data_IF_799415356642
#
_entry.id   IF_799415356642
#
_cell.length_a   1.000
_cell.length_b   1.000
_cell.length_c   1.000
_cell.angle_alpha   90.00
_cell.angle_beta   90.00
_cell.angle_gamma   90.00
#
_symmetry.space_group_name_H-M   'P 1'
#
loop_
_entity.id
_entity.type
_entity.pdbx_description
1 polymer ?
#
# COMPACT_ATOMS: atom_id res chain seq x y z
N UNK A 1 46.59 -22.37 -30.43
CA UNK A 1 44.87 -22.02 -30.31
C UNK A 1 44.22 -22.97 -29.13
N UNK A 2 44.03 -22.70 -28.04
CA UNK A 2 43.33 -23.04 -26.58
C UNK A 2 42.49 -23.27 -26.56
N UNK A 3 41.77 -24.22 -27.28
CA UNK A 3 40.12 -23.85 -27.32
C UNK A 3 39.60 -24.23 -25.63
N UNK A 4 38.95 -23.10 -25.52
CA UNK A 4 37.97 -22.92 -24.13
C UNK A 4 36.95 -23.85 -23.70
N UNK A 5 37.58 -24.84 -22.32
CA UNK A 5 36.84 -25.69 -22.26
C UNK A 5 35.74 -25.28 -21.01
N UNK A 6 34.90 -24.20 -20.58
CA UNK A 6 34.17 -23.71 -19.81
C UNK A 6 34.19 -24.40 -18.47
N UNK A 7 34.64 -24.45 -17.35
CA UNK A 7 33.61 -25.22 -16.28
C UNK A 7 32.79 -24.50 -15.65
N UNK A 8 31.44 -24.85 -15.98
CA UNK A 8 30.45 -25.12 -14.79
C UNK A 8 29.50 -23.83 -13.87
N UNK A 9 28.26 -24.00 -14.46
CA UNK A 9 27.19 -22.86 -14.36
C UNK A 9 27.22 -22.82 -13.26
N UNK A 10 27.34 -21.67 -12.33
CA UNK A 10 26.91 -21.15 -11.38
C UNK A 10 25.61 -21.01 -10.65
N UNK A 11 25.01 -21.90 -9.43
CA UNK A 11 23.41 -22.25 -8.95
C UNK A 11 23.25 -20.70 -8.76
N UNK A 12 21.81 -20.45 -8.97
CA UNK A 12 21.07 -19.13 -8.95
C UNK A 12 21.28 -19.04 -7.49
N UNK A 13 21.50 -19.52 -6.23
CA UNK A 13 21.76 -19.65 -5.06
C UNK A 13 23.30 -19.06 -4.14
N UNK A 14 24.08 -18.91 -5.09
CA UNK A 14 25.47 -18.82 -4.69
C UNK A 14 25.42 -17.12 -4.78
N UNK A 15 24.96 -16.35 -4.93
CA UNK A 15 24.37 -15.27 -5.18
C UNK A 15 24.08 -14.50 -3.96
N UNK A 16 24.15 -14.90 -2.66
CA UNK A 16 23.48 -14.12 -1.41
C UNK A 16 24.34 -14.17 -0.85
N UNK A 17 25.75 -13.04 -1.09
CA UNK A 17 26.51 -12.37 -0.16
C UNK A 17 27.74 -11.66 -0.55
N UNK A 18 27.37 -11.30 -2.21
CA UNK A 18 28.78 -10.31 -2.46
C UNK A 18 28.21 -9.25 -3.34
N UNK A 19 27.43 -7.99 -2.44
CA UNK A 19 27.39 -6.80 -2.97
C UNK A 19 28.38 -6.09 -2.72
N UNK A 20 29.45 -5.49 -3.32
CA UNK A 20 30.37 -4.44 -2.71
C UNK A 20 29.80 -3.23 -2.09
N UNK A 21 30.38 -3.04 -0.59
CA UNK A 21 30.04 -1.76 0.04
C UNK A 21 30.80 -0.55 -0.74
N UNK A 22 29.87 0.07 -2.20
CA UNK A 22 30.39 1.12 -2.92
C UNK A 22 29.35 1.78 -2.52
N UNK A 23 29.15 3.29 -1.94
CA UNK A 23 27.82 4.44 -1.79
C UNK A 23 27.56 5.11 -3.31
N UNK A 24 26.53 4.84 -3.73
CA UNK A 24 25.75 5.59 -4.11
C UNK A 24 24.74 5.65 -3.34
N UNK A 25 24.70 6.23 -2.84
CA UNK A 25 22.96 7.08 -1.80
C UNK A 25 22.38 7.65 -3.23
N UNK A 26 21.20 6.97 -3.73
CA UNK A 26 20.52 7.56 -4.46
C UNK A 26 20.08 8.35 -3.66
N UNK A 27 19.73 9.78 -3.67
CA UNK A 27 18.97 10.95 -2.96
C UNK A 27 17.50 10.46 -2.80
N UNK A 28 17.21 9.67 -1.43
CA UNK A 28 16.27 9.45 -1.11
C UNK A 28 14.98 9.99 -0.99
N UNK A 29 14.04 9.44 -2.27
CA UNK A 29 12.90 9.90 -2.13
C UNK A 29 12.68 8.84 -1.04
N UNK A 30 12.46 9.34 0.72
CA UNK A 30 11.21 8.67 1.52
C UNK A 30 10.45 8.80 1.07
N UNK A 31 9.58 8.16 -0.16
CA UNK A 31 7.93 7.73 0.44
C UNK A 31 7.61 7.64 1.45
N UNK A 32 7.87 8.66 2.46
CA UNK A 32 7.05 8.94 4.04
C UNK A 32 5.78 8.81 3.40
N UNK A 33 4.88 7.48 3.19
CA UNK A 33 3.66 7.33 2.95
C UNK A 33 3.12 7.71 4.26
N UNK A 34 2.30 9.01 3.54
CA UNK A 34 2.15 9.77 4.73
C UNK A 34 0.45 8.87 5.19
N UNK A 35 0.77 8.46 7.31
CA UNK A 35 -0.23 7.90 7.75
C UNK A 35 -1.45 8.23 7.25
N UNK A 36 -2.13 7.14 7.01
CA UNK A 36 -3.36 7.15 6.06
C UNK A 36 -4.25 8.23 7.01
N UNK A 37 -4.48 9.17 6.05
CA UNK A 37 -5.64 10.32 6.59
C UNK A 37 -6.87 9.38 6.50
N UNK A 38 -7.90 9.56 7.55
CA UNK A 38 -9.58 9.05 7.46
C UNK A 38 -10.43 9.96 6.47
N UNK A 39 -9.86 11.14 6.68
CA UNK A 39 -10.01 12.29 4.87
C UNK A 39 -9.87 11.35 3.47
N UNK A 40 -9.07 10.97 3.62
CA UNK A 40 -8.67 10.17 2.23
C UNK A 40 -9.66 9.01 1.90
N UNK A 41 -10.03 8.17 2.85
CA UNK A 41 -11.07 7.32 2.63
C UNK A 41 -12.11 7.68 3.05
N UNK A 42 -12.75 8.40 3.74
CA UNK A 42 -14.17 9.29 3.41
C UNK A 42 -14.36 9.94 1.70
N UNK A 43 -12.97 10.37 1.05
CA UNK A 43 -13.34 10.93 -0.20
C UNK A 43 -13.09 9.82 -1.09
N UNK A 44 -12.73 8.47 -0.97
CA UNK A 44 -12.81 7.27 -1.77
C UNK A 44 -14.24 6.81 -2.00
N UNK A 45 -15.20 6.55 -0.41
CA UNK A 45 -15.70 6.53 -0.26
C UNK A 45 -16.98 7.20 -0.46
N UNK A 46 -17.32 8.38 -0.41
CA UNK A 46 -17.45 9.27 -1.29
C UNK A 46 -17.50 9.10 -2.77
N UNK A 47 -17.05 8.86 -3.65
CA UNK A 47 -16.41 8.53 -4.94
C UNK A 47 -17.21 7.59 -5.50
N UNK A 48 -16.88 6.11 -4.50
CA UNK A 48 -17.77 4.58 -4.86
C UNK A 48 -19.59 5.25 -4.93
N UNK A 49 -19.73 5.68 -3.80
CA UNK A 49 -21.19 6.37 -3.89
C UNK A 49 -21.80 7.13 -4.60
N UNK A 50 -21.08 8.02 -4.87
CA UNK A 50 -21.58 8.53 -6.25
C UNK A 50 -21.76 8.21 -7.21
N UNK A 51 -21.00 7.15 -7.98
CA UNK A 51 -21.76 5.85 -8.61
C UNK A 51 -22.09 5.17 -8.91
N UNK A 52 -22.83 5.16 -8.01
CA UNK A 52 -24.14 4.63 -7.62
C UNK A 52 -25.72 4.86 -7.82
N UNK A 53 -26.29 4.68 -8.46
CA UNK A 53 -28.00 5.10 -8.11
C UNK A 53 -28.50 5.24 -6.61
N UNK A 54 -28.84 6.11 -6.58
CA UNK A 54 -29.23 6.39 -4.73
C UNK A 54 -30.46 5.85 -4.75
N UNK A 55 -30.73 4.57 -4.67
CA UNK A 55 -31.95 3.73 -4.14
C UNK A 55 -31.45 2.85 -3.35
N UNK A 56 -32.61 3.51 -1.93
CA UNK A 56 -32.52 2.78 -0.50
C UNK A 56 -32.75 1.16 -0.60
N UNK A 57 -33.19 0.71 -1.83
CA UNK A 57 -33.58 -0.45 -2.09
C UNK A 57 -32.21 -1.39 -2.56
N UNK A 58 -31.37 -0.38 -3.30
CA UNK A 58 -29.72 -1.33 -3.66
C UNK A 58 -29.07 -1.57 -2.22
N UNK A 59 -28.78 -2.72 -2.26
CA UNK A 59 -27.95 -2.96 -0.83
C UNK A 59 -26.28 -2.12 -0.95
N UNK A 60 -25.80 -2.40 -2.18
CA UNK A 60 -24.72 -1.78 -2.63
C UNK A 60 -24.92 -0.41 -1.82
N UNK A 61 -25.66 0.29 -2.48
CA UNK A 61 -25.91 1.96 -2.44
C UNK A 61 -26.14 2.46 -0.50
N UNK A 62 -26.93 1.39 -0.27
CA UNK A 62 -27.38 1.22 1.10
C UNK A 62 -26.46 0.98 2.30
N UNK A 63 -25.67 -0.05 1.70
CA UNK A 63 -24.58 -0.06 3.11
C UNK A 63 -23.13 0.75 2.25
N UNK A 64 -23.07 1.32 1.76
CA UNK A 64 -22.17 2.90 1.27
C UNK A 64 -22.42 3.97 1.81
N UNK A 65 -24.17 4.34 1.46
CA UNK A 65 -24.56 5.21 2.65
C UNK A 65 -24.22 4.96 3.72
N UNK A 66 -24.50 4.02 4.64
CA UNK A 66 -24.57 3.95 6.04
C UNK A 66 -23.19 4.10 6.56
N UNK A 67 -22.29 3.14 5.85
CA UNK A 67 -20.70 3.16 6.24
C UNK A 67 -20.32 4.47 6.20
N UNK A 68 -20.32 5.44 5.40
CA UNK A 68 -19.94 6.79 4.97
C UNK A 68 -20.33 7.89 6.28
N UNK A 69 -21.81 7.22 6.62
CA UNK A 69 -22.10 8.20 7.76
C UNK A 69 -21.46 7.89 8.80
N UNK A 70 -21.54 5.94 9.17
CA UNK A 70 -20.80 5.97 10.14
C UNK A 70 -19.51 6.44 10.22
N UNK A 71 -18.53 6.01 9.89
CA UNK A 71 -17.21 6.82 9.85
C UNK A 71 -17.17 8.05 10.07
N UNK A 72 -17.73 8.91 9.34
CA UNK A 72 -18.05 10.33 9.20
C UNK A 72 -18.27 10.95 10.55
N UNK A 73 -19.22 10.23 10.95
CA UNK A 73 -19.83 10.54 12.55
C UNK A 73 -18.62 10.30 13.40
N UNK A 74 -17.72 9.00 13.33
CA UNK A 74 -16.88 8.38 14.44
C UNK A 74 -15.59 8.87 14.00
N UNK A 75 -15.13 9.77 12.76
CA UNK A 75 -14.05 10.23 12.27
C UNK A 75 -12.74 10.49 13.03
N UNK A 76 -12.72 11.41 13.91
CA UNK A 76 -11.74 11.40 15.28
C UNK A 76 -11.24 9.85 15.79
N UNK A 77 -11.97 8.76 15.74
CA UNK A 77 -11.66 7.83 16.73
C UNK A 77 -11.29 6.36 16.00
N UNK A 78 -11.75 6.63 14.79
CA UNK A 78 -11.12 6.33 13.31
C UNK A 78 -9.78 6.55 12.58
N UNK A 79 -9.42 7.60 12.99
CA UNK A 79 -8.02 8.67 12.55
C UNK A 79 -7.33 8.03 13.57
N UNK A 80 -7.51 7.50 15.04
CA UNK A 80 -6.79 7.22 15.78
C UNK A 80 -6.56 5.47 16.14
N UNK A 81 -7.62 5.00 15.45
CA UNK A 81 -7.19 3.24 14.78
C UNK A 81 -6.36 3.20 13.88
N UNK A 82 -6.55 4.13 12.98
CA UNK A 82 -5.30 4.07 11.75
C UNK A 82 -4.24 4.38 12.20
N UNK A 83 -3.79 5.44 12.89
CA UNK A 83 -2.56 5.63 13.65
C UNK A 83 -2.28 4.13 14.20
N UNK A 84 -2.98 3.64 15.09
CA UNK A 84 -2.64 2.70 16.00
C UNK A 84 -2.05 1.22 15.00
N UNK A 85 -3.21 1.15 13.47
CA UNK A 85 -2.58 -0.55 12.91
C UNK A 85 -1.70 -0.05 11.71
N UNK A 86 -1.72 1.32 11.14
CA UNK A 86 -0.90 1.64 10.09
C UNK A 86 0.31 2.41 10.48
N UNK A 87 1.44 1.29 10.77
CA UNK A 87 2.66 2.10 11.58
C UNK A 87 3.81 2.36 10.50
N UNK A 88 4.46 3.31 10.29
CA UNK A 88 5.46 3.41 9.32
C UNK A 88 6.03 2.50 9.63
N UNK A 89 6.31 2.43 7.69
CA UNK A 89 7.26 1.26 7.32
C UNK A 89 5.80 -0.26 7.16
N UNK A 90 5.22 -0.63 7.46
CA UNK A 90 3.88 -1.74 6.99
C UNK A 90 3.63 -1.62 5.33
N UNK A 91 4.18 -2.29 5.00
CA UNK A 91 4.22 -3.16 3.54
C UNK A 91 3.00 -2.75 3.13
N UNK A 92 1.66 -2.37 2.27
CA UNK A 92 0.94 -2.29 1.83
C UNK A 92 0.54 -3.31 0.53
N UNK A 93 0.38 -4.58 0.94
CA UNK A 93 0.83 -5.40 -0.71
C UNK A 93 0.30 -4.78 -1.69
N UNK A 94 1.13 -4.60 -2.86
CA UNK A 94 0.81 -4.17 -4.25
C UNK A 94 -0.23 -5.33 -4.49
N UNK A 95 -1.49 -4.49 -4.43
CA UNK A 95 -2.53 -5.47 -5.52
C UNK A 95 -2.23 -4.72 -6.81
#
# INVERSE_FOLDING_TARGET
MRREIGPDRAHPLDMVGLWPSGGHRRPGVLIRWPTMKSEKLLAELNRIRADLDKDPSDIEWFTLHHVFCFISYQQGAFQKYLDEVIKPGDEIPED
#
